data_IF_811313101359
#
_entry.id   IF_811313101359
#
_cell.length_a   1.000
_cell.length_b   1.000
_cell.length_c   1.000
_cell.angle_alpha   90.00
_cell.angle_beta   90.00
_cell.angle_gamma   90.00
#
_symmetry.space_group_name_H-M   'P 1'
#
loop_
_entity.id
_entity.type
_entity.pdbx_description
1 polymer ?
#
# COMPACT_ATOMS: atom_id res chain seq x y z
N UNK A 1 17.05 3.69 -7.40
CA UNK A 1 17.63 4.62 -8.39
C UNK A 1 18.11 5.37 -8.61
N UNK A 2 18.18 6.14 -7.37
CA UNK A 2 19.30 7.20 -7.51
C UNK A 2 20.36 7.01 -7.38
N UNK A 3 20.26 5.58 -6.01
CA UNK A 3 21.45 4.84 -6.02
C UNK A 3 22.49 4.04 -7.23
N UNK A 4 21.68 3.52 -8.13
CA UNK A 4 22.19 3.11 -8.92
C UNK A 4 22.45 3.85 -10.73
N UNK A 5 21.62 4.86 -10.77
CA UNK A 5 21.90 5.89 -11.95
C UNK A 5 21.24 5.13 -13.39
N UNK A 6 20.61 4.46 -12.94
CA UNK A 6 19.91 3.77 -14.31
C UNK A 6 18.41 3.69 -14.46
N UNK A 7 17.93 4.27 -15.39
CA UNK A 7 16.27 4.46 -15.65
C UNK A 7 15.80 3.56 -15.79
N UNK A 8 14.15 3.79 -15.48
CA UNK A 8 13.62 2.03 -14.84
C UNK A 8 12.97 1.59 -16.14
N UNK A 9 13.08 2.21 -17.15
CA UNK A 9 12.61 1.73 -18.59
C UNK A 9 13.88 0.80 -18.83
N UNK A 10 14.75 0.70 -18.81
CA UNK A 10 15.66 0.09 -19.03
C UNK A 10 15.85 -1.49 -17.76
N UNK A 11 15.25 -1.41 -17.01
CA UNK A 11 15.33 -2.05 -15.77
C UNK A 11 13.91 -3.77 -16.27
N UNK A 12 14.49 -4.74 -15.83
CA UNK A 12 13.56 -5.51 -15.94
C UNK A 12 12.81 -5.77 -14.32
N UNK A 13 12.34 -5.93 -14.15
CA UNK A 13 11.73 -6.44 -12.37
C UNK A 13 10.86 -7.53 -12.63
N UNK A 14 11.58 -9.10 -12.01
CA UNK A 14 10.98 -10.21 -11.96
C UNK A 14 10.22 -10.55 -10.80
N UNK A 15 9.24 -10.97 -10.51
CA UNK A 15 8.58 -11.76 -9.20
C UNK A 15 8.86 -12.83 -9.84
N UNK A 16 9.08 -13.80 -8.34
CA UNK A 16 9.14 -15.16 -8.64
C UNK A 16 8.33 -15.58 -7.65
N UNK A 17 7.16 -16.30 -7.91
CA UNK A 17 6.75 -16.86 -7.26
C UNK A 17 6.64 -18.63 -6.30
N UNK A 18 7.70 -18.64 -5.36
CA UNK A 18 8.09 -20.08 -5.05
C UNK A 18 7.15 -21.15 -4.84
N UNK A 19 5.91 -20.73 -4.49
CA UNK A 19 4.84 -21.83 -4.40
C UNK A 19 4.23 -22.01 -5.21
N UNK A 20 4.50 -21.84 -6.62
CA UNK A 20 3.72 -21.93 -7.59
C UNK A 20 5.11 -22.61 -8.71
N UNK A 21 6.43 -22.23 -8.45
CA UNK A 21 7.78 -22.14 -9.36
C UNK A 21 7.35 -21.57 -10.50
N UNK A 22 7.21 -20.19 -10.52
CA UNK A 22 6.81 -19.43 -11.48
C UNK A 22 7.39 -18.39 -11.49
N UNK A 23 7.54 -17.59 -12.71
CA UNK A 23 8.44 -16.17 -12.89
C UNK A 23 7.80 -15.45 -13.66
N UNK A 24 7.38 -14.24 -13.02
CA UNK A 24 6.66 -12.66 -13.99
C UNK A 24 7.49 -12.05 -14.14
N UNK A 25 7.92 -11.34 -15.82
CA UNK A 25 8.71 -10.51 -15.83
C UNK A 25 8.19 -9.14 -16.46
N UNK A 26 8.58 -7.75 -15.89
CA UNK A 26 7.44 -6.40 -16.30
C UNK A 26 8.83 -5.65 -16.76
N UNK A 27 8.38 -4.88 -17.56
CA UNK A 27 8.74 -3.34 -17.54
C UNK A 27 8.13 -2.66 -16.80
N UNK A 28 9.28 -1.28 -16.31
CA UNK A 28 8.41 -0.03 -15.34
C UNK A 28 8.97 1.49 -16.05
N UNK A 29 7.89 1.83 -16.34
CA UNK A 29 8.11 2.86 -17.03
C UNK A 29 8.54 4.37 -15.70
N UNK A 30 9.04 5.16 -16.35
CA UNK A 30 8.92 6.66 -15.50
C UNK A 30 8.07 6.86 -14.84
N UNK A 31 7.24 6.75 -15.72
CA UNK A 31 5.51 7.56 -15.25
C UNK A 31 4.65 6.53 -14.61
N UNK A 32 4.67 5.35 -14.55
CA UNK A 32 4.41 4.44 -12.93
C UNK A 32 5.44 4.19 -12.10
N UNK A 33 6.19 4.52 -12.27
CA UNK A 33 7.41 4.98 -10.73
C UNK A 33 6.76 6.62 -10.18
N UNK A 34 6.54 7.43 -10.85
CA UNK A 34 6.04 8.27 -10.69
C UNK A 34 5.09 8.37 -9.44
N UNK A 35 3.65 7.40 -10.29
CA UNK A 35 2.32 7.11 -10.21
C UNK A 35 2.73 5.78 -8.54
N UNK A 36 3.65 5.45 -8.38
CA UNK A 36 3.51 4.78 -7.05
C UNK A 36 3.80 5.63 -6.32
N UNK A 37 5.23 6.43 -6.63
CA UNK A 37 5.54 7.22 -5.45
C UNK A 37 4.11 8.08 -5.12
N UNK A 38 3.57 8.82 -5.88
CA UNK A 38 2.34 9.69 -5.90
C UNK A 38 1.35 8.87 -5.21
N UNK A 39 1.30 7.52 -5.01
CA UNK A 39 0.18 6.71 -4.04
C UNK A 39 0.64 6.45 -2.93
N UNK A 40 2.09 6.02 -2.73
CA UNK A 40 2.70 6.25 -0.86
C UNK A 40 2.58 7.31 -0.50
N UNK A 41 2.95 8.50 -1.13
CA UNK A 41 2.84 9.84 -0.50
C UNK A 41 1.30 9.66 -0.35
N UNK A 42 0.38 9.76 -0.88
CA UNK A 42 -1.14 9.55 -0.71
C UNK A 42 -1.75 9.18 0.55
N UNK A 43 -1.18 7.54 0.54
CA UNK A 43 -1.26 6.65 1.35
C UNK A 43 -0.90 7.03 2.95
N UNK A 44 0.61 7.48 2.88
CA UNK A 44 0.95 8.30 4.00
C UNK A 44 0.09 9.74 4.77
N UNK A 45 -0.68 10.36 3.89
CA UNK A 45 -1.05 11.65 3.92
C UNK A 45 -2.86 10.80 4.44
N UNK A 46 -3.05 10.10 4.16
CA UNK A 46 -4.58 9.29 4.20
C UNK A 46 -4.24 8.75 5.79
N UNK A 47 -3.22 7.89 5.89
CA UNK A 47 -3.42 7.60 7.37
C UNK A 47 -2.73 8.68 8.46
N UNK A 48 -1.96 9.52 8.19
CA UNK A 48 -1.90 10.58 8.99
C UNK A 48 -3.27 11.28 9.20
N UNK A 49 -4.43 11.66 8.59
CA UNK A 49 -5.62 12.17 8.68
C UNK A 49 -6.26 11.65 9.10
N UNK A 50 -6.45 10.49 9.55
CA UNK A 50 -6.80 9.60 10.98
C UNK A 50 -6.38 9.99 12.54
N UNK A 51 -5.21 10.18 12.34
CA UNK A 51 -4.68 10.81 13.66
C UNK A 51 -4.73 12.03 14.46
N UNK A 52 -5.25 11.87 15.48
CA UNK A 52 -5.38 13.30 16.49
C UNK A 52 -4.07 13.74 16.65
N UNK A 53 -2.94 13.20 16.71
CA UNK A 53 -1.70 13.94 17.10
C UNK A 53 -0.84 12.32 16.24
N UNK A 54 -0.31 12.90 14.94
CA UNK A 54 0.56 12.70 14.09
C UNK A 54 1.63 12.20 14.69
N UNK A 55 2.50 13.31 15.79
CA UNK A 55 3.52 12.95 16.33
C UNK A 55 4.15 11.81 17.29
N UNK A 56 2.73 11.61 17.67
CA UNK A 56 2.61 10.58 18.74
C UNK A 56 2.28 9.10 18.44
N UNK A 57 1.55 9.20 17.10
CA UNK A 57 0.85 8.02 16.70
C UNK A 57 -0.49 7.95 17.14
N UNK A 58 -1.37 9.05 18.15
CA UNK A 58 -2.48 8.82 18.95
C UNK A 58 -3.73 8.89 17.88
N UNK A 59 -4.59 7.79 16.81
CA UNK A 59 -5.88 7.99 16.44
C UNK A 59 -6.78 9.07 16.81
N UNK A 60 -7.66 9.31 16.27
CA UNK A 60 -8.89 9.62 16.46
C UNK A 60 -9.98 8.57 16.78
N UNK A 61 -11.02 9.18 17.85
CA UNK A 61 -11.99 7.85 18.41
C UNK A 61 -12.52 6.66 17.35
N UNK A 62 -12.87 5.81 17.10
CA UNK A 62 -13.39 4.48 16.53
C UNK A 62 -14.56 5.20 15.84
N UNK A 63 -15.47 5.91 16.22
CA UNK A 63 -16.75 6.68 15.72
C UNK A 63 -16.56 8.00 14.95
N UNK A 64 -14.98 8.10 14.64
CA UNK A 64 -15.09 9.04 13.44
C UNK A 64 -13.73 8.49 12.43
N UNK A 65 -13.54 6.50 12.23
CA UNK A 65 -13.42 5.69 11.24
C UNK A 65 -14.54 5.58 10.70
N UNK A 66 -14.51 5.73 9.19
CA UNK A 66 -15.32 5.43 7.85
C UNK A 66 -14.97 3.62 8.45
N UNK A 67 -16.35 2.73 8.57
CA UNK A 67 -16.53 1.49 8.35
C UNK A 67 -16.94 1.09 6.81
N UNK A 68 -15.62 -0.31 6.50
CA UNK A 68 -15.90 -0.41 5.35
C UNK A 68 -16.89 -1.05 5.25
N UNK A 69 -18.21 -1.54 4.59
CA UNK A 69 -19.16 -2.21 4.26
C UNK A 69 -18.98 -3.27 3.15
N UNK A 70 -17.99 -3.54 2.80
CA UNK A 70 -17.35 -4.70 1.50
C UNK A 70 -17.52 -5.65 2.23
N UNK A 71 -18.57 -6.71 1.89
CA UNK A 71 -18.52 -8.52 2.50
C UNK A 71 -17.55 -8.99 1.94
N UNK A 72 -17.22 -8.61 0.84
CA UNK A 72 -16.10 -9.56 0.14
C UNK A 72 -14.60 -8.84 1.14
N UNK A 73 -14.61 -7.55 1.27
CA UNK A 73 -13.08 -6.86 2.14
C UNK A 73 -13.10 -7.51 3.62
N UNK A 74 -14.09 -7.54 4.20
CA UNK A 74 -14.16 -8.07 5.62
C UNK A 74 -14.08 -9.55 5.45
N UNK A 75 -14.99 -10.09 4.98
CA UNK A 75 -14.99 -11.49 5.07
C UNK A 75 -13.25 -12.10 4.62
N UNK A 76 -11.80 -11.74 4.30
CA UNK A 76 -10.69 -12.06 4.32
C UNK A 76 -9.91 -10.81 4.89
N UNK A 77 -10.80 -10.06 5.48
CA UNK A 77 -9.70 -9.06 6.66
C UNK A 77 -9.50 -9.79 7.76
N UNK A 78 -7.95 -9.80 8.58
CA UNK A 78 -7.03 -10.47 9.86
C UNK A 78 -8.02 -9.65 10.60
N UNK A 79 -8.69 -8.80 10.90
CA UNK A 79 -8.67 -7.51 11.69
C UNK A 79 -10.40 -7.95 12.23
N UNK A 80 -11.05 -9.31 11.24
CA UNK A 80 -13.05 -8.58 11.30
C UNK A 80 -13.36 -8.67 12.47
N UNK A 81 -12.51 -9.79 13.49
CA UNK A 81 -12.59 -9.95 14.80
C UNK A 81 -12.71 -8.89 15.94
N UNK A 82 -11.78 -7.93 15.62
CA UNK A 82 -11.13 -7.25 16.60
C UNK A 82 -12.75 -5.62 16.21
N UNK A 83 -12.77 -5.86 14.54
CA UNK A 83 -13.27 -4.91 14.14
C UNK A 83 -14.61 -4.84 13.91
N UNK A 84 -15.42 -5.72 14.45
CA UNK A 84 -16.80 -5.95 14.51
C UNK A 84 -16.85 -6.62 16.11
N UNK A 85 -16.45 -5.12 17.00
CA UNK A 85 -17.31 -5.19 18.59
C UNK A 85 -18.77 -4.75 18.18
#
# INVERSE_FOLDING_TARGET
MEKWHIPPDSMEVVEYNLQANTTNSFTVSMAEVEGIKGYIKGSVKDMKSLLKDPGKNIPFEEDQFSKVEDGGVISRCNFKKVCRG
#
